data_IF_914397935480
#
_entry.id   IF_914397935480
#
_cell.length_a   1.000
_cell.length_b   1.000
_cell.length_c   1.000
_cell.angle_alpha   90.00
_cell.angle_beta   90.00
_cell.angle_gamma   90.00
#
_symmetry.space_group_name_H-M   'P 1'
#
loop_
_entity.id
_entity.type
_entity.pdbx_description
1 polymer ?
#
# COMPACT_ATOMS: atom_id res chain seq x y z
N UNK A 1 -5.26 -8.93 -6.95
CA UNK A 1 -5.65 -8.03 -6.08
C UNK A 1 -5.99 -6.99 -7.19
N UNK A 2 -7.05 -6.03 -6.07
CA UNK A 2 -7.58 -5.19 -7.44
C UNK A 2 -7.38 -3.64 -7.29
N UNK A 3 -7.31 -3.69 -5.57
CA UNK A 3 -6.85 -2.34 -5.07
C UNK A 3 -5.57 -1.69 -5.19
N UNK A 4 -4.56 -0.82 -5.39
CA UNK A 4 -3.79 -0.07 -5.41
C UNK A 4 -3.98 1.29 -4.01
N UNK A 5 -3.10 1.04 -3.18
CA UNK A 5 -3.14 1.95 -1.82
C UNK A 5 -2.05 3.12 -1.77
N UNK A 6 -2.11 3.88 -1.47
CA UNK A 6 -1.05 4.61 -0.66
C UNK A 6 -1.27 4.95 0.72
N UNK A 7 -0.36 4.83 0.94
CA UNK A 7 -0.61 4.75 2.99
C UNK A 7 0.50 5.44 3.51
N UNK A 8 0.49 5.92 4.65
CA UNK A 8 1.26 6.55 5.38
C UNK A 8 1.38 6.57 6.71
N UNK A 9 2.40 5.80 6.61
CA UNK A 9 2.39 5.23 8.43
C UNK A 9 3.23 6.40 9.22
N UNK A 10 2.37 6.52 10.67
CA UNK A 10 3.45 7.80 11.66
C UNK A 10 3.27 6.85 12.38
N UNK A 11 4.49 7.20 13.72
CA UNK A 11 5.07 6.77 14.74
C UNK A 11 6.16 4.85 14.83
N UNK A 12 6.36 4.81 13.34
CA UNK A 12 7.69 4.07 13.16
C UNK A 12 8.57 4.72 13.74
N UNK A 13 9.90 3.97 14.07
CA UNK A 13 10.59 4.95 14.51
C UNK A 13 11.95 4.63 13.17
N UNK A 14 12.67 6.05 13.04
CA UNK A 14 13.50 5.76 12.01
C UNK A 14 14.28 4.87 11.53
N UNK A 15 14.81 4.18 12.52
CA UNK A 15 15.83 2.62 12.54
C UNK A 15 15.21 2.01 12.24
N UNK A 16 13.61 1.63 12.06
CA UNK A 16 12.63 0.62 11.94
C UNK A 16 12.13 0.45 10.65
N UNK A 17 12.64 1.36 9.72
CA UNK A 17 12.11 1.68 8.57
C UNK A 17 12.60 1.07 7.59
N UNK A 18 11.74 -0.31 7.06
CA UNK A 18 11.24 -1.33 6.30
C UNK A 18 10.92 -1.69 5.23
N UNK A 19 10.71 -2.21 4.38
CA UNK A 19 9.43 -3.03 3.66
C UNK A 19 8.99 -4.61 4.71
N UNK A 20 9.73 -5.28 5.27
CA UNK A 20 9.16 -6.02 6.47
C UNK A 20 8.26 -5.32 7.78
N UNK A 21 9.03 -4.17 8.16
CA UNK A 21 8.21 -3.67 9.06
C UNK A 21 6.83 -3.16 8.67
N UNK A 22 6.66 -2.79 7.38
CA UNK A 22 5.65 -2.14 6.55
C UNK A 22 4.56 -3.56 6.63
N UNK A 23 5.32 -4.45 6.12
CA UNK A 23 4.50 -5.94 5.95
C UNK A 23 4.26 -5.60 7.17
N UNK A 24 4.59 -6.16 8.35
CA UNK A 24 4.04 -6.39 9.94
C UNK A 24 3.37 -6.11 10.40
N UNK A 25 3.08 -4.62 9.84
CA UNK A 25 1.81 -3.30 10.00
C UNK A 25 0.78 -3.65 9.64
N UNK A 26 0.23 -3.15 7.89
CA UNK A 26 -0.18 -4.30 7.22
C UNK A 26 -0.72 -5.42 7.46
N UNK A 27 0.18 -6.55 8.03
CA UNK A 27 -0.09 -7.79 8.10
C UNK A 27 -1.02 -8.74 6.39
N UNK A 28 -1.74 -9.60 6.46
CA UNK A 28 -1.86 -10.33 5.28
C UNK A 28 -2.87 -9.45 4.35
N UNK A 29 -3.57 -8.08 4.80
CA UNK A 29 -4.59 -7.14 4.37
C UNK A 29 -4.13 -6.71 2.94
N UNK A 30 -2.93 -6.41 2.84
CA UNK A 30 -1.89 -6.44 1.54
C UNK A 30 -0.92 -6.46 1.18
N UNK A 31 -0.26 -6.94 0.45
CA UNK A 31 0.85 -6.96 -0.27
C UNK A 31 1.49 -6.65 -1.34
N UNK A 32 2.74 -6.71 -1.73
CA UNK A 32 3.62 -6.22 -2.79
C UNK A 32 3.32 -4.65 -2.20
N UNK A 33 4.16 -4.33 -1.42
CA UNK A 33 4.61 -3.75 -1.06
C UNK A 33 5.71 -2.56 -1.34
N UNK A 34 5.93 -1.53 -1.52
CA UNK A 34 6.72 -0.26 -2.87
C UNK A 34 7.40 0.76 -1.99
N UNK A 35 7.91 0.70 -1.21
CA UNK A 35 8.38 2.15 -0.54
C UNK A 35 8.79 3.73 -1.81
N UNK A 36 7.92 4.23 -0.93
CA UNK A 36 8.30 6.17 -1.83
C UNK A 36 9.79 6.70 -1.80
N UNK A 37 10.68 6.80 -2.85
CA UNK A 37 11.79 7.05 -3.15
C UNK A 37 12.07 7.76 -1.77
N UNK A 38 11.24 9.10 -1.31
CA UNK A 38 12.26 9.42 -0.36
C UNK A 38 12.31 9.20 1.07
N UNK A 39 10.88 7.94 0.93
CA UNK A 39 11.11 7.51 1.88
C UNK A 39 12.30 6.29 2.58
N UNK A 40 12.40 5.78 0.97
CA UNK A 40 13.71 4.98 1.09
C UNK A 40 15.05 5.15 1.22
N UNK A 41 15.50 6.92 0.57
CA UNK A 41 16.34 7.68 0.21
C UNK A 41 16.38 8.27 1.94
N UNK A 42 15.70 7.82 2.70
CA UNK A 42 15.34 8.42 4.23
C UNK A 42 15.88 10.16 4.50
N UNK A 43 14.77 10.72 3.27
CA UNK A 43 14.69 12.77 2.78
C UNK A 43 14.02 12.89 4.24
N UNK A 44 12.66 12.39 4.34
CA UNK A 44 11.35 12.86 4.83
C UNK A 44 11.40 11.59 6.30
N UNK A 45 12.35 11.86 6.82
CA UNK A 45 11.86 10.69 8.25
C UNK A 45 10.41 11.25 9.45
N UNK A 46 9.70 12.41 8.55
CA UNK A 46 8.38 12.45 9.31
C UNK A 46 7.54 11.28 9.03
N UNK A 47 7.27 10.73 7.74
CA UNK A 47 6.54 10.52 7.04
C UNK A 47 6.90 8.73 6.68
N UNK A 48 6.59 7.92 6.78
CA UNK A 48 6.74 6.36 6.46
C UNK A 48 5.48 5.95 5.16
N UNK A 49 6.14 6.76 3.93
CA UNK A 49 4.75 6.72 2.44
C UNK A 49 5.43 5.85 1.84
N UNK A 50 4.72 4.92 1.39
CA UNK A 50 4.39 3.09 0.76
C UNK A 50 3.33 3.05 -0.20
N UNK A 51 3.38 2.54 -1.36
CA UNK A 51 2.21 2.47 -2.19
C UNK A 51 2.19 0.56 -1.47
N UNK A 52 1.06 0.02 -1.46
CA UNK A 52 0.75 -1.19 -1.54
C UNK A 52 -0.84 -1.79 -2.31
N UNK A 53 -1.04 -3.64 -2.24
CA UNK A 53 -1.82 -4.09 -2.59
C UNK A 53 -2.73 -4.66 -2.04
N UNK A 54 -4.03 -4.03 -1.79
CA UNK A 54 -4.87 -4.95 -0.63
C UNK A 54 -6.32 -5.59 -1.87
N UNK A 55 -6.63 -6.71 -1.12
CA UNK A 55 -8.25 -6.91 -1.59
C UNK A 55 -9.22 -6.44 -1.28
N UNK A 56 -9.29 -5.09 -0.29
CA UNK A 56 -10.24 -4.60 0.45
C UNK A 56 -9.27 -3.36 1.47
N UNK A 57 -9.41 -1.93 0.77
CA UNK A 57 -9.22 -0.97 1.94
C UNK A 57 -9.82 -0.98 3.00
N UNK A 58 -10.75 -1.22 3.24
CA UNK A 58 -11.65 -1.15 4.05
C UNK A 58 -11.21 -1.97 5.70
N UNK A 59 -10.30 -3.49 5.35
CA UNK A 59 -9.52 -4.02 6.10
C UNK A 59 -8.34 -3.28 6.57
N UNK A 60 -8.41 -2.21 6.01
CA UNK A 60 -6.64 -1.61 6.96
C UNK A 60 -7.08 -1.00 8.06
N UNK A 61 -6.17 -1.15 9.24
CA UNK A 61 -6.50 -0.90 10.30
C UNK A 61 -5.81 0.48 10.21
N UNK A 62 -6.52 1.46 10.76
CA UNK A 62 -6.44 3.06 11.21
C UNK A 62 -4.95 3.19 12.22
N UNK A 63 -5.50 1.89 13.09
CA UNK A 63 -3.88 2.02 13.92
C UNK A 63 -3.73 0.49 14.46
N UNK A 64 -2.62 0.69 14.62
CA UNK A 64 -1.11 -0.59 14.63
C UNK A 64 -0.57 -0.60 16.23
N UNK A 65 -0.35 -1.44 16.96
CA UNK A 65 0.87 -1.68 17.32
C UNK A 65 2.07 -2.25 17.34
N UNK A 66 3.63 -1.48 16.94
CA UNK A 66 4.65 -2.46 16.44
C UNK A 66 5.38 -2.58 17.82
N UNK A 67 6.03 -3.54 17.58
CA UNK A 67 7.02 -4.20 18.74
C UNK A 67 8.40 -4.06 18.14
N UNK A 68 9.34 -3.50 18.42
CA UNK A 68 10.58 -3.89 17.95
C UNK A 68 11.47 -4.13 19.06
N UNK A 69 12.34 -5.41 18.80
CA UNK A 69 13.69 -5.58 19.73
C UNK A 69 14.52 -4.78 20.02
N UNK A 70 14.80 -4.93 21.59
CA UNK A 70 16.02 -4.09 21.62
C UNK A 70 17.35 -4.44 20.88
N UNK A 71 18.22 -3.83 20.52
CA UNK A 71 19.37 -3.96 19.57
C UNK A 71 20.35 -5.06 20.41
N UNK A 72 20.91 -6.31 20.15
CA UNK A 72 21.35 -7.01 20.74
C UNK A 72 22.81 -6.26 20.74
N UNK A 73 23.19 -5.94 21.77
CA UNK A 73 24.61 -5.40 21.80
C UNK A 73 25.56 -6.38 21.30
N UNK A 74 26.35 -6.22 20.64
CA UNK A 74 27.59 -6.83 19.85
C UNK A 74 28.87 -7.11 21.44
N UNK A 75 28.92 -7.61 22.00
CA UNK A 75 29.60 -7.96 23.18
C UNK A 75 30.49 -7.90 22.41
N UNK A 76 31.69 -6.42 22.50
CA UNK A 76 33.08 -6.08 22.25
C UNK A 76 33.79 -6.93 23.37
N UNK A 77 34.64 -7.44 22.94
CA UNK A 77 35.84 -7.57 24.36
C UNK A 77 36.47 -6.48 25.06
N UNK A 78 35.59 -5.29 25.59
CA UNK A 78 36.45 -4.01 26.19
C UNK A 78 35.84 -4.27 27.28
N UNK A 79 36.03 -4.83 28.71
CA UNK A 79 36.42 -4.34 29.74
C UNK A 79 35.17 -3.82 30.66
N UNK A 80 33.88 -2.77 30.00
CA UNK A 80 33.01 -2.41 30.06
C UNK A 80 31.82 -3.62 30.16
N UNK A 81 31.88 -5.23 30.18
CA UNK A 81 30.86 -6.02 30.49
C UNK A 81 30.35 -5.58 31.96
N UNK A 82 29.17 -5.63 32.14
CA UNK A 82 28.32 -5.59 33.40
C UNK A 82 28.17 -7.25 33.64
N UNK A 83 28.48 -7.91 34.68
CA UNK A 83 28.58 -9.27 34.96
C UNK A 83 27.55 -9.63 34.64
N UNK A 84 27.61 -10.80 34.23
CA UNK A 84 26.03 -11.99 34.21
C UNK A 84 25.03 -11.86 34.81
N UNK A 85 25.43 -11.55 35.63
CA UNK A 85 24.40 -11.03 36.86
C UNK A 85 23.70 -10.37 37.62
N UNK A 86 24.48 -8.98 36.99
CA UNK A 86 24.21 -7.76 37.05
C UNK A 86 23.95 -7.00 35.58
N UNK A 87 23.49 -7.61 34.97
CA UNK A 87 22.56 -7.60 33.79
C UNK A 87 21.28 -8.13 34.74
N UNK A 88 20.32 -6.83 34.53
CA UNK A 88 18.24 -7.59 34.67
C UNK A 88 18.55 -8.70 33.54
N UNK A 89 18.42 -9.64 33.88
CA UNK A 89 18.24 -11.07 33.02
C UNK A 89 16.36 -10.49 32.27
N UNK A 90 15.92 -9.16 32.00
CA UNK A 90 14.70 -8.99 31.43
C UNK A 90 14.72 -10.08 30.17
N UNK A 91 14.19 -10.99 30.21
CA UNK A 91 13.63 -11.67 28.38
C UNK A 91 13.08 -10.35 27.66
N UNK A 92 14.25 -10.41 26.88
CA UNK A 92 13.32 -9.65 25.46
C UNK A 92 12.90 -8.32 25.75
N UNK A 93 13.59 -7.12 26.65
CA UNK A 93 13.44 -5.77 26.42
C UNK A 93 13.40 -5.28 25.03
N UNK A 94 12.36 -4.39 24.95
CA UNK A 94 11.70 -4.18 23.39
C UNK A 94 10.43 -3.09 23.39
N UNK A 95 10.69 -2.27 22.71
CA UNK A 95 9.97 -1.02 22.72
C UNK A 95 8.89 -0.96 21.91
N UNK A 96 7.21 -0.65 22.02
CA UNK A 96 6.24 -0.80 21.58
C UNK A 96 5.59 0.53 21.07
N UNK A 97 5.23 0.34 19.75
CA UNK A 97 5.47 1.97 19.19
C UNK A 97 3.90 1.48 18.42
N UNK A 98 2.99 2.89 18.97
CA UNK A 98 2.15 2.92 18.16
C UNK A 98 1.80 3.73 17.09
N UNK A 99 1.25 3.21 15.79
CA UNK A 99 1.59 3.20 14.54
C UNK A 99 0.00 4.10 13.70
N UNK A 100 -0.13 4.92 13.91
CA UNK A 100 -1.38 5.16 12.54
C UNK A 100 -1.38 4.68 11.29
N UNK A 101 -2.02 4.37 10.92
CA UNK A 101 -2.25 4.54 8.81
C UNK A 101 -2.69 4.82 8.49
N UNK A 102 -2.62 5.89 7.90
CA UNK A 102 -3.50 6.58 6.98
C UNK A 102 -3.57 6.27 5.45
N UNK A 103 -4.49 5.98 4.68
CA UNK A 103 -5.05 5.69 3.41
C UNK A 103 -4.76 7.17 2.64
N UNK A 104 -3.85 7.49 1.60
CA UNK A 104 -3.77 8.76 1.25
C UNK A 104 -4.42 8.98 -0.09
N UNK A 105 -4.35 7.32 -0.61
CA UNK A 105 -4.61 7.51 -2.14
C UNK A 105 -5.14 5.61 -2.38
N UNK A 106 -6.37 5.77 -3.34
CA UNK A 106 -6.82 4.58 -3.54
C UNK A 106 -6.78 4.07 -4.52
N UNK A 107 -6.26 3.77 -5.78
CA UNK A 107 -6.77 3.57 -6.99
C UNK A 107 -7.71 1.61 -7.44
N UNK A 108 -8.96 1.99 -8.09
CA UNK A 108 -9.26 0.57 -8.17
C UNK A 108 -9.37 0.19 -9.25
N UNK A 109 -8.39 -0.92 -10.20
CA UNK A 109 -8.45 -1.35 -11.43
C UNK A 109 -10.09 -2.02 -12.10
N UNK A 110 -11.45 -1.47 -12.02
CA UNK A 110 -12.19 -1.94 -12.95
C UNK A 110 -12.10 -2.87 -13.99
N UNK A 111 -12.02 -4.27 -14.02
CA UNK A 111 -12.16 -5.11 -15.06
C UNK A 111 -13.70 -4.80 -15.27
N UNK A 112 -13.93 -4.60 -16.46
CA UNK A 112 -15.26 -4.66 -17.22
C UNK A 112 -15.53 -6.02 -17.24
N UNK A 113 -16.83 -6.23 -16.65
CA UNK A 113 -17.48 -7.77 -16.68
C UNK A 113 -17.10 -8.27 -18.41
N UNK A 114 -17.17 -9.27 -18.79
CA UNK A 114 -17.15 -9.62 -19.92
C UNK A 114 -18.52 -9.12 -20.66
N UNK A 115 -18.84 -8.80 -21.92
CA UNK A 115 -20.01 -8.16 -22.17
C UNK A 115 -21.13 -9.08 -22.66
N UNK A 116 -21.85 -9.89 -21.68
CA UNK A 116 -22.83 -10.87 -22.17
C UNK A 116 -23.45 -10.36 -23.17
N UNK A 117 -22.78 -10.96 -24.38
CA UNK A 117 -23.75 -10.69 -25.60
C UNK A 117 -24.84 -11.45 -25.57
N UNK A 118 -25.90 -10.08 -25.53
CA UNK A 118 -27.43 -10.83 -25.46
C UNK A 118 -27.57 -11.49 -26.78
N UNK A 119 -28.43 -12.69 -26.36
CA UNK A 119 -28.48 -13.75 -27.59
C UNK A 119 -30.15 -13.02 -28.81
N UNK A 120 -30.77 -12.23 -28.76
CA UNK A 120 -31.13 -11.72 -29.35
C UNK A 120 -31.30 -10.69 -30.85
N UNK A 121 -29.89 -10.86 -31.05
CA UNK A 121 -29.38 -9.90 -32.47
C UNK A 121 -29.68 -11.25 -33.49
N UNK A 122 -30.79 -12.05 -33.56
CA UNK A 122 -31.04 -12.72 -34.69
C UNK A 122 -32.11 -12.63 -35.51
N UNK A 123 -31.79 -11.86 -37.02
CA UNK A 123 -33.13 -12.13 -37.81
C UNK A 123 -33.71 -10.57 -37.74
N UNK A 124 -33.44 -9.69 -38.22
CA UNK A 124 -34.77 -8.71 -38.75
C UNK A 124 -33.81 -8.04 -40.07
N UNK A 125 -33.54 -9.05 -41.52
CA UNK A 125 -34.19 -8.15 -42.51
C UNK A 125 -34.51 -7.02 -42.91
N UNK A 126 -34.37 -6.08 -43.12
CA UNK A 126 -34.65 -4.54 -43.18
C UNK A 126 -33.99 -3.36 -43.96
N UNK A 127 -33.78 -3.64 -45.25
CA UNK A 127 -33.12 -3.05 -45.67
C UNK A 127 -33.88 -1.63 -45.68
N UNK A 128 -33.16 -0.97 -44.66
CA UNK A 128 -33.16 0.45 -44.50
C UNK A 128 -31.54 1.34 -45.09
N UNK A 129 -31.46 1.88 -46.15
CA UNK A 129 -30.06 2.88 -46.28
C UNK A 129 -30.48 4.32 -45.52
N UNK A 130 -29.98 3.85 -44.61
CA UNK A 130 -29.27 5.14 -43.11
C UNK A 130 -27.58 5.17 -43.70
N UNK A 131 -27.24 6.45 -43.77
CA UNK A 131 -25.96 6.90 -44.05
C UNK A 131 -25.44 6.49 -42.36
N UNK A 132 -24.53 5.44 -42.85
CA UNK A 132 -23.88 4.55 -41.42
C UNK A 132 -23.66 5.84 -40.24
N UNK A 133 -24.80 5.70 -39.05
CA UNK A 133 -24.11 6.30 -37.81
C UNK A 133 -22.63 5.00 -37.70
N UNK A 134 -21.20 5.30 -38.62
CA UNK A 134 -20.29 4.54 -37.58
C UNK A 134 -20.16 4.91 -36.58
N UNK A 135 -20.28 3.55 -35.88
CA UNK A 135 -19.88 3.41 -34.71
C UNK A 135 -18.31 3.56 -34.25
N UNK A 136 -17.87 4.77 -34.09
CA UNK A 136 -16.63 5.37 -33.97
C UNK A 136 -16.92 4.83 -32.11
N UNK A 137 -16.83 3.95 -31.96
CA UNK A 137 -17.07 2.98 -30.35
C UNK A 137 -16.31 2.12 -30.26
N UNK A 138 -14.80 2.07 -30.35
CA UNK A 138 -13.82 0.98 -29.65
C UNK A 138 -12.60 1.59 -30.41
N UNK A 139 -12.15 2.77 -29.79
CA UNK A 139 -10.81 3.13 -30.12
C UNK A 139 -10.18 4.21 -28.63
N UNK A 140 -9.40 2.66 -27.81
CA UNK A 140 -8.91 2.83 -26.78
C UNK A 140 -9.53 3.12 -25.30
N UNK A 141 -10.41 2.14 -25.41
CA UNK A 141 -11.00 2.21 -23.59
C UNK A 141 -9.51 1.31 -22.99
N UNK A 142 -8.56 1.66 -22.48
CA UNK A 142 -7.57 1.69 -21.39
C UNK A 142 -8.73 1.76 -20.31
N UNK A 143 -8.32 0.27 -19.34
CA UNK A 143 -9.04 0.33 -18.14
C UNK A 143 -8.49 1.04 -17.01
N UNK A 144 -8.36 2.83 -17.48
CA UNK A 144 -7.82 3.66 -16.22
C UNK A 144 -8.51 3.28 -14.91
N UNK A 145 -7.86 3.26 -14.16
CA UNK A 145 -8.21 2.76 -12.15
C UNK A 145 -9.12 4.10 -12.05
N UNK A 146 -9.91 4.04 -11.62
CA UNK A 146 -10.64 5.11 -10.61
C UNK A 146 -10.02 5.61 -9.00
N UNK A 147 -9.53 6.64 -9.43
CA UNK A 147 -8.39 7.44 -8.78
C UNK A 147 -9.19 8.19 -7.41
N UNK A 148 -9.14 7.74 -6.20
CA UNK A 148 -9.85 8.60 -4.71
C UNK A 148 -8.18 9.00 -4.13
N UNK A 149 -8.18 10.59 -3.61
CA UNK A 149 -7.28 11.07 -2.50
C UNK A 149 -8.64 11.12 -1.63
N UNK A 150 -7.49 11.17 -0.32
CA UNK A 150 -7.76 11.16 1.00
C UNK A 150 -7.02 12.62 1.70
N UNK A 151 -5.96 12.11 1.24
CA UNK A 151 -4.84 13.61 1.99
C UNK A 151 -5.04 14.90 1.28
N UNK A 152 -4.93 15.88 1.90
CA UNK A 152 -4.70 17.27 1.58
C UNK A 152 -3.52 17.83 1.59
N UNK A 153 -2.39 17.00 1.46
CA UNK A 153 -1.22 16.81 1.40
C UNK A 153 -0.29 16.55 -0.01
N UNK A 154 -0.16 17.80 -0.72
CA UNK A 154 0.12 18.11 -2.42
C UNK A 154 1.82 17.54 -2.38
N UNK A 155 2.11 17.76 -1.35
CA UNK A 155 3.73 16.57 -1.66
C UNK A 155 3.85 15.02 -1.89
N UNK A 156 2.80 14.32 -1.01
CA UNK A 156 2.80 12.82 -1.29
C UNK A 156 2.38 12.54 -2.70
N UNK A 157 3.62 11.85 -2.68
CA UNK A 157 3.69 11.09 -4.53
C UNK A 157 2.52 10.90 -5.29
N UNK A 158 2.23 10.77 -6.37
CA UNK A 158 1.30 10.29 -6.70
C UNK A 158 0.92 8.61 -7.06
N UNK A 159 0.12 7.36 -7.13
CA UNK A 159 0.27 6.47 -7.80
C UNK A 159 0.39 6.49 -9.20
N UNK A 160 1.34 5.60 -9.76
CA UNK A 160 1.70 6.11 -11.25
C UNK A 160 0.52 5.19 -11.42
N UNK A 161 0.19 5.39 -13.06
CA UNK A 161 -0.41 4.00 -13.69
C UNK A 161 0.42 2.76 -13.46
N UNK A 162 -0.61 1.62 -13.14
CA UNK A 162 0.25 0.43 -12.63
C UNK A 162 0.37 -0.41 -13.87
#
# INVERSE_FOLDING_TARGET
>A
MRYRVLLVLRGIPTHAWSVDTAQRVLGSSCAGIELDRDTEAKIDLKRFVLAAWCLNPDLIPSRRTLWVPDPKEPHAPGNLSLKEHEMIRSKLSGLRYEITVEVAELQHWFVRPEREVSPDARDSDDDNDFPGFHDSGDHGWEPCPRQTRFSTDASLPRLGPG
#
